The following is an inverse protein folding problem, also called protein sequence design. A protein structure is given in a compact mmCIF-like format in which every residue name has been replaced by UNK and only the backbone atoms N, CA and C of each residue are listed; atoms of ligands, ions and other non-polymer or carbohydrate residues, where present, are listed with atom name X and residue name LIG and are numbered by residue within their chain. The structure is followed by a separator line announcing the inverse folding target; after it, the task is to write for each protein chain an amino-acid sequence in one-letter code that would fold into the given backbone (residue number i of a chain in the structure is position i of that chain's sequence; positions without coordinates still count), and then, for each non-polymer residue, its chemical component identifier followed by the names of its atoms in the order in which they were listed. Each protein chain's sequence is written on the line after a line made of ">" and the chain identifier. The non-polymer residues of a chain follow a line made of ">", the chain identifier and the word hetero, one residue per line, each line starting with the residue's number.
data_IF_030024732914
#
_entry.id   IF_030024732914
#
_cell.length_a   1.000
_cell.length_b   1.000
_cell.length_c   1.000
_cell.angle_alpha   90.00
_cell.angle_beta   90.00
_cell.angle_gamma   90.00
#
_symmetry.space_group_name_H-M   'P 1'
#
loop_
_entity.id
_entity.type
_entity.pdbx_description
1 polymer ?
#
# COMPACT_ATOMS: atom_id res chain seq x y z
N UNK A 1 -2.81 23.28 5.10
CA UNK A 1 -3.74 21.81 3.96
C UNK A 1 -3.74 20.59 4.63
N UNK A 2 -4.61 19.89 3.68
CA UNK A 2 -4.68 18.35 4.56
C UNK A 2 -4.60 17.33 3.60
N UNK A 3 -3.39 16.78 4.36
CA UNK A 3 -3.03 15.99 3.18
C UNK A 3 -4.11 14.65 3.17
N UNK A 4 -4.70 14.28 2.27
CA UNK A 4 -5.61 13.93 1.57
C UNK A 4 -5.14 12.25 0.93
N UNK A 5 -4.42 12.24 0.24
CA UNK A 5 -3.57 11.18 -0.76
C UNK A 5 -2.23 11.70 -1.05
N UNK A 6 -1.45 10.39 -1.48
CA UNK A 6 -0.33 10.58 -1.85
C UNK A 6 -0.56 9.79 -3.24
N UNK A 7 -0.54 10.76 -4.20
CA UNK A 7 -0.74 10.53 -5.32
C UNK A 7 0.26 9.92 -6.57
N UNK A 8 0.19 8.65 -7.15
CA UNK A 8 0.96 7.81 -7.52
C UNK A 8 0.41 6.58 -8.47
N UNK A 9 0.90 6.56 -9.66
CA UNK A 9 0.46 5.10 -10.77
C UNK A 9 1.19 4.48 -10.66
N UNK A 10 1.44 2.87 -10.08
CA UNK A 10 2.27 2.11 -10.85
C UNK A 10 2.67 1.91 -12.69
N UNK A 11 3.46 2.06 -13.14
CA UNK A 11 3.93 2.18 -14.29
C UNK A 11 4.73 0.60 -14.68
N UNK A 12 4.24 -0.26 -15.72
CA UNK A 12 5.00 -1.21 -16.38
C UNK A 12 6.37 -0.95 -16.65
N UNK A 13 7.31 -1.39 -16.49
CA UNK A 13 8.71 -1.55 -16.21
C UNK A 13 9.33 -2.98 -17.33
N UNK A 14 9.65 -3.67 -17.00
CA UNK A 14 9.70 -4.46 -17.61
C UNK A 14 9.91 -6.22 -17.14
N UNK A 15 10.26 -6.95 -17.28
CA UNK A 15 10.35 -8.29 -16.67
C UNK A 15 11.74 -8.64 -16.68
N UNK A 16 11.75 -9.60 -15.56
CA UNK A 16 12.60 -9.98 -15.33
C UNK A 16 13.17 -11.29 -14.81
N UNK A 17 13.73 -12.85 -14.81
CA UNK A 17 14.15 -13.65 -14.75
C UNK A 17 14.66 -14.17 -13.57
N UNK A 18 14.38 -14.67 -12.67
CA UNK A 18 15.54 -14.99 -11.37
C UNK A 18 15.46 -16.58 -11.42
N UNK A 19 16.75 -16.83 -11.18
CA UNK A 19 17.01 -18.45 -11.23
C UNK A 19 17.18 -18.47 -9.72
N UNK A 20 16.37 -19.65 -9.58
CA UNK A 20 16.13 -20.13 -8.23
C UNK A 20 17.31 -21.63 -7.88
N UNK A 21 18.30 -20.87 -7.26
CA UNK A 21 19.62 -21.74 -6.95
C UNK A 21 18.72 -22.63 -5.43
N UNK A 22 19.15 -24.15 -5.75
CA UNK A 22 18.57 -25.38 -4.65
C UNK A 22 17.13 -25.52 -4.46
N UNK A 23 16.30 -25.16 -5.34
CA UNK A 23 14.95 -25.51 -5.11
C UNK A 23 15.00 -27.00 -6.01
N UNK A 24 16.10 -27.77 -6.65
CA UNK A 24 15.73 -29.25 -7.33
C UNK A 24 15.14 -30.20 -6.13
N UNK A 25 15.48 -29.83 -4.73
CA UNK A 25 14.95 -31.00 -3.87
C UNK A 25 13.14 -30.92 -3.72
N UNK A 26 12.41 -29.40 -3.59
CA UNK A 26 11.57 -29.40 -3.70
C UNK A 26 10.27 -29.27 -4.83
N UNK A 27 10.66 -29.37 -5.82
CA UNK A 27 10.04 -29.35 -7.32
C UNK A 27 9.82 -30.56 -8.11
N UNK A 28 10.22 -31.38 -7.03
CA UNK A 28 10.02 -32.85 -7.63
C UNK A 28 8.88 -33.57 -8.42
N UNK A 29 7.70 -32.40 -8.98
CA UNK A 29 6.59 -33.11 -9.92
C UNK A 29 6.55 -31.79 -11.21
N UNK A 30 7.19 -32.05 -11.73
CA UNK A 30 6.84 -31.86 -13.17
C UNK A 30 7.40 -30.51 -13.79
N UNK A 31 8.25 -30.31 -14.39
CA UNK A 31 8.91 -29.06 -15.09
C UNK A 31 10.26 -28.59 -14.49
N UNK A 32 10.97 -28.48 -15.30
CA UNK A 32 12.49 -27.90 -14.66
C UNK A 32 12.85 -26.86 -15.36
N UNK A 33 11.33 -26.08 -15.21
CA UNK A 33 12.19 -23.96 -14.76
C UNK A 33 13.00 -23.90 -13.63
N UNK A 34 14.15 -23.63 -13.38
CA UNK A 34 15.30 -23.14 -12.77
C UNK A 34 15.19 -21.29 -12.40
N UNK A 35 14.14 -21.16 -12.84
CA UNK A 35 13.67 -19.89 -13.11
C UNK A 35 12.04 -19.15 -12.67
N UNK A 36 12.23 -18.21 -12.19
CA UNK A 36 11.05 -17.38 -12.29
C UNK A 36 10.64 -16.28 -12.71
N UNK A 37 9.77 -15.98 -13.47
CA UNK A 37 9.74 -14.78 -14.37
C UNK A 37 9.17 -13.68 -13.29
N UNK A 38 9.30 -12.42 -13.35
CA UNK A 38 8.64 -11.35 -12.14
C UNK A 38 8.30 -10.45 -13.38
N UNK A 39 7.15 -10.00 -13.23
CA UNK A 39 6.74 -8.21 -13.74
C UNK A 39 7.61 -7.30 -12.43
N UNK A 40 7.73 -6.29 -13.54
CA UNK A 40 8.37 -5.55 -12.75
C UNK A 40 7.43 -3.90 -12.60
N UNK A 41 7.40 -3.11 -11.69
CA UNK A 41 6.68 -1.67 -11.91
C UNK A 41 7.59 -0.84 -11.53
N UNK A 42 7.40 0.33 -11.96
CA UNK A 42 7.68 1.67 -10.91
C UNK A 42 6.32 2.29 -10.92
N UNK A 43 6.86 2.93 -9.51
CA UNK A 43 6.25 4.15 -8.70
C UNK A 43 6.18 5.54 -9.55
N UNK A 44 5.20 5.54 -10.27
CA UNK A 44 4.66 6.83 -11.46
C UNK A 44 4.19 8.05 -10.37
N UNK A 45 5.18 8.52 -9.43
CA UNK A 45 5.14 9.76 -8.39
C UNK A 45 4.47 10.70 -8.83
N UNK A 46 2.76 11.33 -8.84
CA UNK A 46 2.59 12.49 -9.55
C UNK A 46 2.53 13.72 -8.24
N UNK A 47 2.31 13.09 -6.98
CA UNK A 47 2.35 14.50 -6.27
C UNK A 47 1.28 14.22 -4.89
N UNK A 48 1.16 15.62 -3.82
CA UNK A 48 0.46 15.26 -2.82
C UNK A 48 -1.25 15.73 -3.43
N UNK A 49 -2.22 15.12 -3.05
CA UNK A 49 -3.55 15.48 -3.16
C UNK A 49 -3.58 15.95 -1.78
N UNK A 50 -3.32 17.41 -1.81
CA UNK A 50 -3.86 18.14 -0.46
C UNK A 50 -5.36 19.14 -0.54
N UNK A 51 -6.13 19.27 0.32
CA UNK A 51 -7.35 20.02 0.44
C UNK A 51 -7.22 21.35 1.42
N UNK A 52 -7.54 22.75 0.94
CA UNK A 52 -7.58 23.87 1.49
C UNK A 52 -8.39 23.29 2.54
N UNK A 53 -8.52 23.77 4.19
CA UNK A 53 -9.47 23.86 4.92
C UNK A 53 -10.70 23.99 4.62
N UNK A 54 -11.74 23.99 4.73
CA UNK A 54 -12.93 24.28 4.14
C UNK A 54 -13.45 24.43 3.08
N UNK A 55 -12.84 23.73 2.10
CA UNK A 55 -13.33 23.50 1.25
C UNK A 55 -13.75 21.91 0.38
N UNK A 56 -14.36 21.54 -0.71
CA UNK A 56 -14.51 20.48 -0.76
C UNK A 56 -13.18 20.07 -1.70
N UNK A 57 -13.00 20.76 -2.11
CA UNK A 57 -11.98 20.93 -3.41
C UNK A 57 -10.27 20.53 -2.82
N UNK A 58 -9.93 19.79 -4.04
CA UNK A 58 -8.63 19.16 -3.96
C UNK A 58 -7.71 20.36 -4.84
N UNK A 59 -6.18 20.27 -4.23
CA UNK A 59 -5.23 20.42 -5.66
C UNK A 59 -4.20 19.60 -5.34
N UNK A 60 -3.48 19.27 -6.45
CA UNK A 60 -1.94 18.72 -6.34
C UNK A 60 -0.95 19.58 -6.56
N UNK A 61 -0.03 19.00 -5.48
CA UNK A 61 1.13 19.45 -5.14
C UNK A 61 2.07 18.30 -5.57
N UNK A 62 2.76 18.97 -7.01
CA UNK A 62 3.74 18.38 -8.10
C UNK A 62 4.53 18.31 -7.79
N UNK A 63 5.64 17.09 -8.03
CA UNK A 63 6.44 16.48 -7.88
C UNK A 63 7.50 17.88 -7.55
N UNK A 64 8.82 18.59 -6.98
CA UNK A 64 9.44 19.56 -7.24
C UNK A 64 8.99 21.08 -6.28
N UNK A 65 7.69 20.72 -6.04
CA UNK A 65 7.08 21.84 -5.03
C UNK A 65 8.08 21.70 -3.74
N UNK A 66 7.38 23.24 -3.16
CA UNK A 66 8.16 23.37 -2.00
C UNK A 66 7.46 22.94 -0.47
N UNK A 67 7.23 22.71 0.00
CA UNK A 67 6.52 22.28 1.51
C UNK A 67 7.32 22.26 2.57
N UNK A 68 6.53 22.71 3.86
CA UNK A 68 6.67 22.58 5.01
C UNK A 68 5.81 21.67 5.84
N UNK A 69 6.23 20.94 6.27
CA UNK A 69 5.30 19.95 8.09
C UNK A 69 5.37 20.49 9.04
N UNK A 70 4.28 20.60 9.90
CA UNK A 70 3.67 20.06 11.22
C UNK A 70 3.30 19.16 11.75
N UNK A 71 4.31 18.98 12.74
CA UNK A 71 3.94 17.29 13.43
C UNK A 71 2.26 17.57 14.17
N UNK A 72 1.79 18.44 14.48
CA UNK A 72 0.26 18.60 15.27
C UNK A 72 -0.40 19.06 14.10
N UNK A 73 -1.18 18.50 13.45
CA UNK A 73 -2.53 18.49 12.33
C UNK A 73 -3.44 17.86 12.99
N UNK A 74 -4.57 19.00 12.78
CA UNK A 74 -6.16 18.00 13.49
C UNK A 74 -6.16 17.20 11.99
N UNK A 75 -6.49 16.18 12.78
CA UNK A 75 -7.60 14.90 12.25
C UNK A 75 -8.62 15.36 11.36
N UNK A 76 -9.04 14.89 10.19
CA UNK A 76 -10.15 15.00 9.18
C UNK A 76 -10.97 13.51 8.41
N UNK A 77 -11.82 13.41 8.44
CA UNK A 77 -12.79 12.68 8.14
C UNK A 77 -12.21 12.00 7.13
N UNK A 78 -11.66 10.59 6.94
CA UNK A 78 -11.42 9.98 5.68
C UNK A 78 -12.39 9.98 4.19
N UNK A 79 -13.62 10.44 4.44
CA UNK A 79 -14.77 9.90 3.49
C UNK A 79 -14.78 11.13 2.28
N UNK A 80 -14.70 10.56 1.21
CA UNK A 80 -14.57 11.16 -0.23
C UNK A 80 -15.44 10.41 -1.20
N UNK A 81 -15.72 11.27 -2.26
CA UNK A 81 -17.30 10.87 -3.36
C UNK A 81 -16.58 9.57 -3.87
N UNK A 82 -15.28 9.21 -4.19
CA UNK A 82 -14.64 8.91 -5.14
C UNK A 82 -14.96 7.05 -5.64
N UNK A 83 -15.10 6.57 -6.33
CA UNK A 83 -15.48 4.99 -6.99
C UNK A 83 -14.49 4.14 -5.30
N UNK A 84 -15.27 3.25 -5.46
CA UNK A 84 -15.25 1.86 -4.33
C UNK A 84 -15.30 0.60 -5.49
N UNK A 85 -15.48 0.86 -6.60
CA UNK A 85 -15.64 -0.78 -7.36
C UNK A 85 -14.51 -0.23 -8.41
N UNK A 86 -13.90 1.03 -8.92
CA UNK A 86 -12.71 1.25 -9.83
C UNK A 86 -11.93 1.89 -9.33
N UNK A 87 -10.57 2.27 -9.99
CA UNK A 87 -10.02 3.35 -10.01
C UNK A 87 -10.37 5.09 -10.59
N UNK A 88 -10.61 5.55 -10.16
CA UNK A 88 -10.68 6.90 -10.38
C UNK A 88 -9.95 8.20 -9.80
N UNK A 89 -10.24 8.96 -10.72
CA UNK A 89 -9.34 10.24 -10.72
C UNK A 89 -9.13 11.34 -9.28
N UNK A 90 -8.22 11.27 -8.38
CA UNK A 90 -8.46 11.83 -7.24
C UNK A 90 -8.77 12.84 -6.71
N UNK A 91 -8.29 13.69 -8.14
CA UNK A 91 -8.56 15.01 -8.05
C UNK A 91 -9.90 15.38 -8.57
N UNK A 92 -11.00 14.59 -9.11
CA UNK A 92 -12.18 14.84 -9.36
C UNK A 92 -13.16 14.66 -8.05
N UNK A 93 -12.57 14.17 -6.98
CA UNK A 93 -13.10 13.35 -5.63
C UNK A 93 -13.05 14.64 -4.89
N UNK A 94 -14.59 14.85 -4.13
CA UNK A 94 -14.86 15.83 -3.35
C UNK A 94 -14.66 14.95 -2.01
N UNK A 95 -13.84 15.71 -1.00
CA UNK A 95 -13.70 15.47 0.40
C UNK A 95 -14.77 15.70 1.53
N UNK A 96 -14.32 15.54 2.54
CA UNK A 96 -14.98 15.68 3.98
C UNK A 96 -14.36 16.61 4.58
N UNK A 97 -15.14 17.81 4.53
CA UNK A 97 -14.02 18.77 5.79
C UNK A 97 -13.82 19.20 7.19
N UNK A 98 -15.04 18.20 7.53
CA UNK A 98 -14.92 17.53 8.73
C UNK A 98 -13.62 17.53 9.79
N UNK A 99 -13.38 18.29 10.58
CA UNK A 99 -12.59 17.22 11.59
C UNK A 99 -12.89 16.27 12.27
N UNK A 100 -12.03 15.01 12.55
CA UNK A 100 -13.07 14.11 13.62
C UNK A 100 -11.89 13.44 14.90
N UNK A 101 -11.72 12.97 15.82
CA UNK A 101 -11.55 12.54 16.80
C UNK A 101 -11.53 11.28 16.85
N UNK A 102 -12.78 10.38 15.81
CA UNK A 102 -12.99 8.82 15.95
C UNK A 102 -11.65 8.46 15.45
N UNK A 103 -11.53 7.33 16.15
CA UNK A 103 -10.63 6.16 16.10
C UNK A 103 -10.75 5.08 14.18
N UNK A 104 -11.88 5.22 13.73
CA UNK A 104 -11.77 5.03 12.73
C UNK A 104 -11.89 5.54 11.75
N UNK A 105 -11.77 6.92 11.97
CA UNK A 105 -10.99 8.19 10.86
C UNK A 105 -12.89 8.64 10.51
N UNK A 106 -13.51 8.65 10.89
CA UNK A 106 -14.64 9.18 10.18
C UNK A 106 -15.48 10.00 10.87
N UNK A 107 -15.94 11.30 10.64
CA UNK A 107 -16.96 11.97 11.13
C UNK A 107 -18.60 10.88 11.64
N UNK A 108 -19.62 11.64 12.12
CA UNK A 108 -20.59 11.00 12.14
C UNK A 108 -21.64 11.18 11.26
N UNK A 109 -21.70 12.33 10.16
CA UNK A 109 -22.18 11.83 8.92
C UNK A 109 -21.38 10.67 8.05
N UNK A 110 -20.42 10.29 8.09
CA UNK A 110 -20.18 9.29 6.90
C UNK A 110 -19.89 8.02 8.01
N UNK A 111 -20.21 7.83 9.57
CA UNK A 111 -19.26 6.36 9.65
C UNK A 111 -20.65 5.35 8.78
N UNK A 112 -21.48 5.27 8.57
CA UNK A 112 -21.99 4.38 8.05
C UNK A 112 -22.54 4.53 6.38
N UNK A 113 -21.21 4.94 6.15
CA UNK A 113 -21.41 4.97 4.36
C UNK A 113 -20.45 3.85 3.56
N UNK A 114 -20.53 3.43 2.52
CA UNK A 114 -19.91 2.32 1.60
C UNK A 114 -18.75 2.65 1.97
N UNK A 115 -18.17 3.69 1.83
CA UNK A 115 -16.93 3.94 1.82
C UNK A 115 -16.10 4.04 3.24
N UNK A 116 -16.79 4.18 4.46
CA UNK A 116 -16.96 3.57 6.21
C UNK A 116 -16.64 1.95 6.11
N UNK A 117 -17.56 1.46 5.87
CA UNK A 117 -18.24 0.36 5.49
C UNK A 117 -17.13 -0.46 5.13
N UNK A 118 -16.10 -0.29 3.76
CA UNK A 118 -15.47 -0.73 2.86
C UNK A 118 -13.72 -0.60 3.94
N UNK A 119 -13.63 0.70 4.48
CA UNK A 119 -12.80 0.81 5.31
C UNK A 119 -12.29 -0.12 6.21
N UNK A 120 -13.61 -0.42 6.70
CA UNK A 120 -13.97 -0.87 8.32
C UNK A 120 -13.50 -2.56 7.87
N UNK A 121 -13.76 -3.12 6.75
CA UNK A 121 -13.83 -4.34 6.35
C UNK A 121 -12.24 -4.61 6.32
N UNK A 122 -11.79 -4.02 5.76
CA UNK A 122 -10.38 -3.91 5.00
C UNK A 122 -9.16 -3.93 6.53
N UNK A 123 -9.51 -2.64 7.67
CA UNK A 123 -8.59 -2.13 8.32
C UNK A 123 -8.94 -3.04 9.90
N UNK A 124 -10.23 -2.90 10.41
CA UNK A 124 -10.32 -4.09 11.33
C UNK A 124 -9.77 -5.10 11.83
N UNK A 125 -8.82 -5.56 12.87
CA UNK A 125 -8.47 -6.76 13.10
C UNK A 125 -9.08 -7.89 12.94
N UNK A 126 -8.86 -8.94 12.81
CA UNK A 126 -9.59 -10.44 12.98
C UNK A 126 -11.25 -10.49 12.18
N UNK A 127 -11.81 -11.71 13.13
CA UNK A 127 -13.32 -11.70 12.51
C UNK A 127 -14.15 -10.90 12.69
N UNK A 128 -14.36 -9.41 13.45
CA UNK A 128 -14.99 -8.61 13.90
C UNK A 128 -15.08 -8.18 12.18
N UNK A 129 -13.69 -7.74 11.29
CA UNK A 129 -14.02 -7.47 10.18
C UNK A 129 -14.99 -8.17 8.88
N UNK A 130 -15.25 -9.46 9.39
CA UNK A 130 -16.16 -10.15 8.75
C UNK A 130 -17.47 -9.76 8.00
N UNK A 131 -17.91 -9.09 9.53
CA UNK A 131 -19.44 -8.16 9.14
C UNK A 131 -19.68 -7.21 8.41
N UNK A 132 -18.71 -6.43 8.26
CA UNK A 132 -18.05 -5.09 7.41
C UNK A 132 -18.32 -5.52 6.13
N UNK A 133 -17.54 -6.94 5.64
CA UNK A 133 -17.45 -7.48 4.48
C UNK A 133 -18.77 -7.86 4.34
N UNK A 134 -19.68 -8.32 4.36
CA UNK A 134 -20.64 -8.77 4.39
C UNK A 134 -21.41 -7.69 3.55
N UNK A 135 -21.38 -6.56 4.50
CA UNK A 135 -22.21 -5.13 4.60
C UNK A 135 -22.01 -4.58 3.01
N UNK A 136 -20.64 -4.82 2.87
CA UNK A 136 -19.93 -4.56 1.37
C UNK A 136 -20.52 -5.08 0.30
N UNK A 137 -20.54 -6.21 0.83
CA UNK A 137 -21.39 -7.27 -0.47
C UNK A 137 -22.62 -6.95 -0.53
N UNK A 138 -23.44 -6.40 0.44
CA UNK A 138 -24.55 -6.33 -0.02
C UNK A 138 -25.09 -5.07 -0.61
N UNK A 139 -23.64 -4.04 -0.02
CA UNK A 139 -24.15 -2.60 -0.78
C UNK A 139 -22.98 -2.65 -2.31
N UNK A 140 -22.59 -3.35 -2.38
CA UNK A 140 -21.70 -2.94 -3.97
C UNK A 140 -22.20 -4.10 -4.34
N UNK A 141 -23.27 -5.30 -4.55
CA UNK A 141 -24.12 -6.44 -5.16
C UNK A 141 -22.88 -6.75 -5.95
N UNK A 142 -21.65 -7.39 -5.88
CA UNK A 142 -20.66 -8.03 -6.72
C UNK A 142 -19.87 -6.95 -7.86
N UNK A 143 -19.92 -5.84 -7.52
CA UNK A 143 -19.10 -4.59 -8.49
C UNK A 143 -17.98 -4.72 -7.85
N UNK A 144 -16.98 -4.78 -8.83
CA UNK A 144 -15.55 -5.07 -8.63
C UNK A 144 -14.49 -6.11 -8.39
N UNK A 145 -13.97 -6.76 -8.35
CA UNK A 145 -13.24 -8.15 -8.00
C UNK A 145 -12.39 -7.66 -6.78
N UNK A 146 -12.28 -8.58 -6.12
CA UNK A 146 -11.16 -8.69 -4.57
C UNK A 146 -10.16 -9.72 -5.07
N UNK A 147 -8.92 -9.30 -4.15
CA UNK A 147 -7.93 -10.37 -4.51
C UNK A 147 -7.18 -10.67 -2.85
N UNK A 148 -6.89 -11.95 -2.57
CA UNK A 148 -5.56 -12.37 -1.66
C UNK A 148 -4.68 -12.22 -1.92
N UNK A 149 -3.52 -11.95 -1.89
CA UNK A 149 -1.99 -11.98 -2.01
C UNK A 149 -1.00 -12.16 -0.66
N UNK A 150 0.26 -12.67 -1.07
CA UNK A 150 0.84 -12.99 -0.38
C UNK A 150 2.10 -11.98 -0.98
N UNK A 151 3.11 -11.96 0.38
CA UNK A 151 4.25 -10.52 -0.20
C UNK A 151 5.27 -11.45 0.52
N UNK A 152 6.67 -11.17 0.20
CA UNK A 152 7.80 -11.81 0.96
C UNK A 152 8.35 -10.73 0.64
N UNK A 153 9.45 -10.62 1.72
CA UNK A 153 10.50 -9.11 2.27
C UNK A 153 11.43 -10.01 3.04
N UNK A 154 12.44 -10.00 2.93
CA UNK A 154 13.20 -9.92 3.60
C UNK A 154 13.30 -11.78 3.74
N UNK A 155 12.89 -12.64 3.55
CA UNK A 155 12.62 -14.08 3.82
C UNK A 155 11.71 -14.14 4.56
N UNK A 156 10.79 -13.05 5.30
CA UNK A 156 9.25 -12.87 5.88
C UNK A 156 8.25 -12.99 4.80
N UNK A 157 7.33 -13.28 4.84
CA UNK A 157 6.25 -13.67 4.07
C UNK A 157 5.06 -12.97 4.61
N UNK A 158 4.11 -12.15 4.04
CA UNK A 158 2.47 -12.00 4.88
C UNK A 158 1.57 -12.47 4.09
N UNK A 159 0.02 -12.11 4.43
CA UNK A 159 -1.01 -12.51 3.48
C UNK A 159 -1.91 -11.35 3.64
N UNK A 160 -2.41 -10.54 2.67
CA UNK A 160 -2.95 -9.44 2.34
C UNK A 160 -4.65 -9.19 1.30
N UNK A 161 -5.53 -8.34 1.48
CA UNK A 161 -6.53 -8.53 0.47
C UNK A 161 -6.69 -7.51 0.49
N UNK A 162 -7.09 -7.05 -1.41
CA UNK A 162 -8.08 -5.63 -1.78
C UNK A 162 -8.10 -5.73 -2.48
N UNK A 163 -8.87 -4.50 -3.32
CA UNK A 163 -10.05 -4.72 -4.26
C UNK A 163 -8.76 -5.02 -5.90
N UNK A 164 -9.06 -5.45 -6.67
CA UNK A 164 -7.65 -6.31 -7.65
C UNK A 164 -7.08 -5.11 -8.30
N UNK A 165 -7.97 -4.07 -8.87
CA UNK A 165 -7.54 -2.65 -9.48
C UNK A 165 -6.47 -2.25 -8.68
N UNK A 166 -6.62 -1.78 -7.48
CA UNK A 166 -5.59 -1.97 -6.14
C UNK A 166 -4.02 -2.79 -5.82
N UNK A 167 -4.25 -3.78 -6.36
CA UNK A 167 -3.16 -4.84 -6.06
C UNK A 167 -1.52 -4.07 -6.25
N UNK A 168 -1.45 -3.45 -7.29
CA UNK A 168 -0.39 -2.37 -7.62
C UNK A 168 0.14 -1.65 -6.63
N UNK A 169 -0.97 -0.72 -6.70
CA UNK A 169 -0.91 0.31 -5.59
C UNK A 169 -0.49 0.16 -3.99
N UNK A 170 -1.78 -1.23 -3.73
CA UNK A 170 -1.58 -1.47 -2.84
C UNK A 170 0.34 -2.12 -1.87
N UNK A 171 1.01 -2.81 -3.13
CA UNK A 171 2.33 -3.18 -3.02
C UNK A 171 3.58 -1.92 -2.67
N UNK A 172 3.05 -0.81 -3.69
CA UNK A 172 3.61 0.05 -3.63
C UNK A 172 3.81 1.04 -2.32
N UNK A 173 2.57 1.05 -1.43
CA UNK A 173 1.98 1.30 -0.07
C UNK A 173 3.17 0.29 1.12
N UNK A 174 3.45 -0.65 0.94
CA UNK A 174 3.82 -1.59 1.86
C UNK A 174 5.65 -1.70 1.59
N UNK A 175 6.33 -2.76 2.43
CA UNK A 175 7.03 -3.12 2.15
C UNK A 175 6.89 -4.19 2.17
N UNK A 176 7.36 -4.47 0.81
CA UNK A 176 7.88 -5.84 -0.12
C UNK A 176 9.15 -5.75 -0.83
N UNK A 177 9.69 -7.04 -1.15
CA UNK A 177 10.34 -7.86 -2.24
C UNK A 177 9.23 -8.11 -3.43
N UNK A 178 8.82 -8.97 -3.31
CA UNK A 178 8.09 -9.67 -4.36
C UNK A 178 6.34 -9.44 -3.73
N UNK A 179 5.47 -9.52 -4.71
CA UNK A 179 4.57 -10.05 -4.25
C UNK A 179 3.41 -10.86 -5.24
N UNK A 180 2.35 -11.76 -4.56
CA UNK A 180 1.87 -12.81 -5.88
C UNK A 180 0.42 -12.35 -5.66
N UNK A 181 -0.60 -12.53 -6.46
CA UNK A 181 -2.25 -13.01 -5.82
C UNK A 181 -2.40 -14.78 -5.97
N UNK A 182 -3.04 -14.78 -5.00
CA UNK A 182 -2.97 -16.15 -4.79
C UNK A 182 -4.67 -16.81 -4.96
N UNK A 183 -5.45 -15.52 -4.28
CA UNK A 183 -6.86 -15.64 -4.77
C UNK A 183 -7.77 -15.08 -5.42
N UNK A 184 -9.05 -15.07 -6.15
CA UNK A 184 -9.95 -14.02 -6.88
C UNK A 184 -11.13 -14.14 -6.36
N UNK A 185 -12.25 -13.27 -6.11
CA UNK A 185 -13.05 -13.07 -5.68
C UNK A 185 -14.09 -12.18 -6.35
N UNK A 186 -15.18 -12.11 -6.69
CA UNK A 186 -16.36 -10.82 -6.02
C UNK A 186 -16.71 -10.63 -5.20
N UNK A 187 -16.69 -11.06 -4.10
CA UNK A 187 -17.45 -10.79 -2.48
C UNK A 187 -15.99 -10.41 -1.50
N UNK A 188 -16.15 -9.41 -0.82
CA UNK A 188 -15.14 -8.74 -0.16
C UNK A 188 -14.81 -9.99 1.15
N UNK A 189 -16.11 -10.26 1.60
CA UNK A 189 -16.47 -11.19 2.56
C UNK A 189 -15.67 -12.45 2.43
N UNK A 190 -15.78 -13.10 1.56
CA UNK A 190 -14.64 -14.58 0.97
C UNK A 190 -13.58 -14.17 0.70
N UNK A 191 -12.78 -12.73 0.57
CA UNK A 191 -11.47 -11.74 0.22
C UNK A 191 -11.07 -12.27 1.69
N UNK A 192 -11.88 -12.20 2.20
CA UNK A 192 -11.18 -11.26 3.95
C UNK A 192 -11.46 -12.87 4.77
N UNK A 193 -12.12 -13.93 4.69
CA UNK A 193 -12.37 -14.64 5.09
C UNK A 193 -11.18 -15.85 4.57
N UNK A 194 -10.50 -15.86 3.47
CA UNK A 194 -9.41 -16.42 2.73
C UNK A 194 -8.24 -16.02 3.46
N UNK A 195 -7.87 -14.49 3.68
CA UNK A 195 -7.29 -14.10 4.06
C UNK A 195 -7.02 -14.07 5.39
N UNK A 196 -7.76 -14.37 6.66
CA UNK A 196 -8.00 -14.77 7.83
C UNK A 196 -7.46 -16.30 8.03
N UNK A 197 -7.98 -17.54 7.21
CA UNK A 197 -7.93 -18.63 6.92
C UNK A 197 -6.23 -19.07 6.84
N UNK A 198 -5.52 -17.95 5.68
CA UNK A 198 -4.12 -18.49 5.24
C UNK A 198 -3.56 -17.63 6.41
N UNK A 199 -3.95 -16.06 7.20
CA UNK A 199 -3.13 -16.24 8.47
C UNK A 199 -3.07 -16.69 9.97
N UNK A 200 -3.77 -18.02 9.66
CA UNK A 200 -4.09 -19.03 10.95
C UNK A 200 -3.17 -20.10 10.54
N UNK A 201 -2.27 -20.15 9.63
CA UNK A 201 -1.78 -21.53 9.80
C UNK A 201 -0.38 -21.67 10.58
N UNK A 202 -0.52 -19.95 10.62
CA UNK A 202 1.15 -19.45 11.63
C UNK A 202 2.29 -19.04 9.99
N UNK A 203 2.89 -18.36 10.18
CA UNK A 203 4.02 -17.67 9.72
C UNK A 203 3.05 -16.81 8.20
N UNK A 204 2.41 -16.63 8.42
CA UNK A 204 1.32 -15.62 7.45
C UNK A 204 0.89 -14.26 7.99
N UNK A 205 1.73 -13.61 9.30
CA UNK A 205 1.07 -12.22 9.43
C UNK A 205 0.06 -11.00 8.65
N UNK A 206 -0.80 -10.80 9.00
CA UNK A 206 -1.27 -9.67 7.93
C UNK A 206 -0.10 -8.58 8.18
N UNK A 207 0.66 -8.56 8.89
CA UNK A 207 1.81 -6.76 8.80
C UNK A 207 2.91 -6.86 9.03
N UNK A 208 3.56 -7.07 7.80
CA UNK A 208 5.15 -6.71 7.95
C UNK A 208 5.92 -5.61 8.87
N UNK A 209 6.58 -5.89 9.90
CA UNK A 209 7.63 -4.68 10.58
C UNK A 209 8.73 -4.71 9.84
N UNK A 210 9.58 -3.28 9.15
CA UNK A 210 10.39 -3.01 8.12
C UNK A 210 11.07 -1.88 8.84
N UNK A 211 12.10 -1.92 8.84
CA UNK A 211 12.69 -0.69 9.03
C UNK A 211 13.19 0.27 7.99
N UNK A 212 12.98 1.69 7.33
CA UNK A 212 13.50 2.58 6.12
C UNK A 212 14.49 1.56 5.65
N UNK A 213 15.89 1.20 6.19
CA UNK A 213 16.84 0.66 5.80
C UNK A 213 16.75 -0.40 5.17
N UNK A 214 15.92 -1.69 5.44
CA UNK A 214 15.37 -2.59 4.96
C UNK A 214 15.08 -2.47 3.44
N UNK A 215 14.55 -1.30 3.18
CA UNK A 215 13.53 -0.88 1.62
C UNK A 215 14.18 -0.84 0.82
N UNK A 216 15.75 -0.15 1.57
CA UNK A 216 16.87 0.01 0.59
C UNK A 216 17.76 -0.82 -0.35
N UNK A 217 17.66 -2.17 0.09
CA UNK A 217 18.34 -3.50 0.28
C UNK A 217 17.33 -4.62 -0.40
N UNK A 218 16.03 -4.94 -0.95
CA UNK A 218 15.74 -5.97 -1.22
C UNK A 218 16.36 -7.50 -1.84
N UNK A 219 16.05 -8.43 -1.28
CA UNK A 219 16.69 -9.72 -1.63
C UNK A 219 15.70 -10.57 -1.98
N UNK A 220 15.45 -10.02 -3.36
CA UNK A 220 14.80 -10.35 -4.17
C UNK A 220 15.18 -12.49 -4.51
N UNK A 221 15.99 -12.94 -4.88
CA UNK A 221 16.49 -14.19 -4.99
C UNK A 221 15.55 -14.59 -3.69
N UNK A 222 16.20 -14.22 -2.64
CA UNK A 222 15.53 -14.60 -0.96
C UNK A 222 14.15 -15.04 -1.05
N UNK A 223 13.72 -13.79 -1.04
CA UNK A 223 12.08 -13.29 -1.76
C UNK A 223 11.14 -13.99 -2.43
N UNK A 224 11.90 -14.69 -3.79
CA UNK A 224 11.59 -15.37 -4.52
C UNK A 224 11.40 -16.77 -4.19
N UNK A 225 12.51 -17.21 -3.58
CA UNK A 225 12.19 -18.81 -2.82
C UNK A 225 10.92 -18.79 -1.70
N UNK A 226 11.07 -17.87 -0.77
CA UNK A 226 10.49 -17.62 0.07
C UNK A 226 8.73 -17.68 -0.19
N UNK A 227 8.45 -16.75 -1.08
CA UNK A 227 7.55 -16.84 -1.92
C UNK A 227 6.75 -18.28 -2.42
N UNK A 228 7.38 -18.96 -3.01
CA UNK A 228 7.69 -20.29 -3.94
C UNK A 228 7.27 -21.27 -3.11
N UNK A 229 7.81 -21.27 -1.30
CA UNK A 229 7.78 -22.35 -0.87
C UNK A 229 6.80 -22.17 -0.26
N UNK A 230 6.02 -20.90 0.83
CA UNK A 230 4.89 -20.25 1.03
C UNK A 230 3.85 -20.84 0.51
N UNK A 231 3.82 -20.99 -0.87
CA UNK A 231 2.85 -21.34 -2.03
C UNK A 231 2.35 -22.56 -1.81
N UNK A 232 3.65 -23.49 -1.74
CA UNK A 232 3.53 -24.77 -1.66
C UNK A 232 3.12 -25.04 -0.55
N UNK A 233 3.07 -24.00 0.87
CA UNK A 233 3.26 -25.00 2.09
C UNK A 233 1.46 -24.47 1.98
N UNK A 234 0.73 -23.35 2.05
CA UNK A 234 -0.88 -23.63 1.46
C UNK A 234 -1.47 -24.46 0.65
N UNK A 235 -0.94 -24.81 -0.50
CA UNK A 235 -1.30 -25.66 -1.29
C UNK A 235 -1.17 -27.11 -0.29
N UNK A 236 -0.32 -27.35 0.11
CA UNK A 236 -0.43 -28.74 1.15
C UNK A 236 -1.29 -28.88 2.21
N UNK A 237 -1.55 -27.26 2.77
CA UNK A 237 -2.54 -27.24 3.54
C UNK A 237 -3.98 -27.28 2.81
N UNK A 238 -4.02 -27.66 1.68
CA UNK A 238 -5.75 -27.60 0.95
C UNK A 238 -6.35 -26.65 0.78
N UNK A 239 -5.46 -25.69 0.64
CA UNK A 239 -5.86 -24.18 0.02
C UNK A 239 -5.61 -24.25 -1.50
N UNK A 240 -6.86 -23.84 -2.61
CA UNK A 240 -6.63 -24.40 -3.90
C UNK A 240 -6.11 -22.53 -4.25
N UNK A 241 -5.06 -22.72 -4.63
CA UNK A 241 -4.43 -21.20 -5.19
C UNK A 241 -3.89 -21.19 -6.79
N UNK A 242 -4.15 -19.60 -7.09
CA UNK A 242 -3.93 -19.35 -8.10
C UNK A 242 -2.13 -19.64 -8.57
N UNK A 243 -1.83 -19.74 -9.79
CA UNK A 243 -0.57 -19.87 -10.47
C UNK A 243 0.17 -18.65 -9.50
N UNK A 244 1.16 -18.82 -8.95
CA UNK A 244 2.11 -17.93 -8.80
C UNK A 244 2.54 -16.69 -9.59
N UNK A 245 2.72 -15.23 -9.80
CA UNK A 245 2.80 -14.73 -11.07
C UNK A 245 3.60 -13.42 -10.42
N UNK A 246 4.97 -13.83 -9.66
CA UNK A 246 5.17 -12.66 -8.92
C UNK A 246 5.38 -11.44 -9.46
N UNK A 247 5.26 -10.13 -8.98
CA UNK A 247 5.44 -9.12 -9.21
C UNK A 247 6.12 -8.03 -8.19
N UNK A 248 6.88 -7.05 -8.41
CA UNK A 248 7.39 -6.05 -7.57
C UNK A 248 7.20 -4.55 -8.37
N UNK A 249 7.18 -3.35 -7.21
CA UNK A 249 6.80 -2.31 -7.29
C UNK A 249 8.23 -1.67 -7.19
N UNK A 250 8.86 -0.78 -7.84
CA UNK A 250 10.24 -0.27 -7.56
C UNK A 250 9.81 1.66 -7.07
N UNK A 251 10.77 1.99 -6.67
CA UNK A 251 10.41 3.59 -6.42
C UNK A 251 11.43 3.91 -7.69
N UNK A 252 10.64 5.03 -8.21
CA UNK A 252 10.45 6.00 -9.59
C UNK A 252 12.33 6.48 -9.44
N UNK A 253 12.76 6.90 -8.26
CA UNK A 253 13.74 7.40 -7.99
C UNK A 253 15.22 6.62 -7.75
N UNK A 254 15.11 5.56 -8.05
CA UNK A 254 16.26 4.21 -6.94
C UNK A 254 17.06 5.10 -6.73
N UNK A 255 18.45 6.02 -6.59
CA UNK A 255 19.38 6.36 -6.46
C UNK A 255 18.99 7.25 -5.21
N UNK A 256 18.50 7.95 -5.54
CA UNK A 256 17.26 9.51 -4.34
C UNK A 256 17.27 8.39 -3.00
N UNK A 257 15.99 7.17 -3.49
CA UNK A 257 16.02 6.75 -2.63
C UNK A 257 17.35 5.72 -1.44
N UNK A 258 18.20 5.43 -2.15
CA UNK A 258 19.24 4.35 -1.28
C UNK A 258 20.03 5.73 -0.77
N UNK A 259 19.98 7.02 -1.07
CA UNK A 259 20.70 8.17 -0.12
C UNK A 259 20.16 8.81 0.69
N UNK A 260 18.89 8.43 0.74
CA UNK A 260 17.95 9.13 2.21
C UNK A 260 17.63 8.27 3.46
N UNK A 261 17.44 9.31 4.44
CA UNK A 261 17.91 8.89 5.64
C UNK A 261 16.11 9.64 6.00
N UNK A 262 15.69 8.44 6.62
CA UNK A 262 14.25 8.27 7.85
C UNK A 262 14.67 9.44 8.70
N UNK A 263 13.71 10.59 8.71
CA UNK A 263 12.89 11.49 9.84
C UNK A 263 11.70 11.25 10.45
N UNK A 264 11.70 11.42 11.64
CA UNK A 264 10.05 11.54 12.01
C UNK A 264 10.27 13.16 11.54
N UNK A 265 8.74 13.19 11.66
CA UNK A 265 7.97 14.93 11.31
C UNK A 265 8.67 15.61 11.70
N UNK A 266 8.68 15.61 13.00
CA UNK A 266 9.26 16.21 14.22
C UNK A 266 10.80 17.41 13.81
N UNK A 267 11.59 16.13 13.48
CA UNK A 267 12.77 16.41 12.93
C UNK A 267 12.82 17.29 12.09
N UNK A 268 11.81 17.84 10.77
CA UNK A 268 11.64 19.03 9.76
C UNK A 268 10.64 19.81 9.80
N UNK A 269 10.02 19.79 11.26
CA UNK A 269 8.96 20.63 11.13
C UNK A 269 9.73 21.76 10.62
N UNK A 270 8.72 22.93 10.39
CA UNK A 270 8.97 24.19 9.64
C UNK A 270 10.63 24.39 8.56
N UNK A 271 11.05 23.23 8.58
CA UNK A 271 11.72 23.00 7.44
C UNK A 271 11.23 23.47 5.94
N UNK A 272 11.68 24.32 5.27
CA UNK A 272 11.29 23.92 3.84
C UNK A 272 12.03 23.47 3.38
N UNK A 273 11.08 22.02 2.61
CA UNK A 273 11.63 20.60 2.05
C UNK A 273 11.32 20.51 0.75
N UNK A 274 11.44 20.02 -0.64
CA UNK A 274 11.02 20.02 -2.13
C UNK A 274 10.96 18.55 -2.08
N UNK A 275 9.42 18.60 -2.47
CA UNK A 275 8.96 17.07 -2.83
C UNK A 275 9.37 16.16 -3.60
N UNK A 276 10.06 15.41 -3.44
CA UNK A 276 10.27 14.39 -4.55
C UNK A 276 10.03 13.22 -4.80
N UNK A 277 9.39 12.55 -4.01
CA UNK A 277 9.13 11.12 -4.41
C UNK A 277 7.88 10.07 -3.79
N UNK A 278 8.05 9.29 -3.53
CA UNK A 278 6.98 8.62 -2.38
C UNK A 278 7.41 7.12 -3.20
N UNK A 279 7.75 6.01 -1.62
CA UNK A 279 7.80 4.86 -1.60
C UNK A 279 7.72 4.01 -0.49
N UNK A 280 6.93 2.71 -0.56
CA UNK A 280 6.70 1.86 0.70
C UNK A 280 6.25 2.61 1.74
N UNK A 281 5.61 3.79 1.53
CA UNK A 281 3.91 4.69 2.75
C UNK A 281 5.50 5.59 3.26
N UNK A 282 6.56 5.94 2.14
CA UNK A 282 7.17 6.84 2.67
C UNK A 282 7.25 8.19 1.86
N UNK A 283 7.02 9.63 2.17
CA UNK A 283 7.28 10.44 1.06
C UNK A 283 8.66 10.97 1.47
N UNK A 284 9.49 11.31 0.10
CA UNK A 284 10.84 11.74 0.09
C UNK A 284 10.70 13.01 -0.28
N UNK A 285 11.89 13.78 0.51
CA UNK A 285 11.63 15.13 0.48
C UNK A 285 13.31 15.27 0.48
N UNK A 286 13.69 16.61 -0.12
CA UNK A 286 14.79 17.15 -0.30
C UNK A 286 14.90 18.18 0.72
N UNK A 287 16.03 17.97 1.66
CA UNK A 287 16.11 19.37 2.67
C UNK A 287 17.32 20.29 2.20
N UNK A 288 17.06 21.42 1.24
CA UNK A 288 18.44 21.99 0.50
C UNK A 288 19.25 23.36 1.48
N UNK A 289 18.37 22.88 2.88
CA UNK A 289 19.39 23.58 3.87
C UNK A 289 20.63 23.11 4.18
N UNK A 290 20.71 21.77 4.23
CA UNK A 290 21.78 20.38 4.57
C UNK A 290 22.06 19.29 3.53
N UNK A 291 21.71 19.69 2.55
CA UNK A 291 21.72 18.73 1.22
C UNK A 291 21.52 17.27 1.50
N UNK A 292 20.73 17.28 1.79
CA UNK A 292 19.96 15.60 2.26
C UNK A 292 18.81 15.00 1.64
N UNK A 293 18.79 14.68 1.42
CA UNK A 293 16.93 13.76 0.79
C UNK A 293 16.62 12.93 2.48
N UNK A 294 15.65 13.20 2.47
CA UNK A 294 15.05 12.33 3.88
C UNK A 294 13.51 11.95 3.79
N UNK A 295 13.12 10.74 4.17
CA UNK A 295 11.74 10.19 3.93
C UNK A 295 11.82 10.26 5.36
N UNK A 296 9.71 11.04 5.38
CA UNK A 296 8.65 11.20 6.56
C UNK A 296 7.56 9.91 6.38
N UNK A 297 6.98 9.01 6.86
CA UNK A 297 6.04 8.32 7.08
C UNK A 297 4.35 8.80 6.85
N UNK A 298 4.32 8.38 5.55
CA UNK A 298 2.93 9.45 5.28
C UNK A 298 1.77 9.21 5.93
N UNK A 299 1.95 7.89 6.76
CA UNK A 299 0.68 7.80 7.85
C UNK A 299 0.58 8.74 9.24
N UNK A 300 1.76 9.53 9.27
CA UNK A 300 2.02 10.86 9.85
C UNK A 300 1.35 11.94 9.54
N UNK A 301 0.80 11.97 8.21
CA UNK A 301 0.34 13.23 7.83
C UNK A 301 -0.99 12.93 6.78
N UNK A 302 -1.39 11.75 6.74
CA UNK A 302 -2.23 11.73 5.94
C UNK A 302 -3.27 11.94 6.95
N UNK A 303 -4.63 12.40 5.98
CA UNK A 303 -5.55 13.15 6.62
C UNK A 303 -5.80 14.39 8.15
N UNK A 304 -4.38 14.73 8.19
CA UNK A 304 -4.04 15.65 8.93
C UNK A 304 -3.79 17.50 7.83
N UNK A 305 -3.73 18.27 8.60
CA UNK A 305 -3.47 19.96 8.39
C UNK A 305 -2.15 20.13 8.19
N UNK A 306 -1.41 19.35 8.44
CA UNK A 306 0.37 19.27 8.87
C UNK A 306 1.02 19.59 8.00
N UNK A 307 0.44 19.69 6.29
CA UNK A 307 1.02 20.37 5.27
C UNK A 307 0.76 22.16 4.60
N UNK A 308 1.83 22.79 4.40
CA UNK A 308 1.88 23.97 3.85
C UNK A 308 2.73 23.94 2.72
N UNK A 309 2.08 24.17 1.45
CA UNK A 309 2.80 24.77 0.34
C UNK A 309 3.42 26.12 0.47
N UNK A 310 5.22 25.95 0.16
CA UNK A 310 5.69 27.52 0.25
C UNK A 310 5.95 27.68 -1.00
N UNK A 311 5.26 28.99 -1.73
CA UNK A 311 6.00 29.58 -3.00
C UNK A 311 7.71 29.61 -3.49
#
# INVERSE_FOLDING_TARGET
>A
LILRLVYFEPKPLSTIEIPLKDLHSFLSTGGAENKVVVEEFRVGFKGLVLQPVGSEEVILVEQGSKVRLREHGLKYCLWHSGSLSERDNPLERRYCTQPTQSSQGFCPRHTKTPRAIYTLCFTTGGEGSLEYCKMLDSTLAGEGGYVVYIVAFHGRIKVGSTRYWRFNERLAEQPHSLGSIVFETNSAHQARSMELKISRIGGFPEHLKADFRDLLNPSIIQDANTLLINAKKLRRAGFDLKPIKPLRVEPDEKDVFKNTVERRVIDVTDVTLELVGYYSGYILLYNPGQAVYVAVKASQLLQTDSVTVVD
#
